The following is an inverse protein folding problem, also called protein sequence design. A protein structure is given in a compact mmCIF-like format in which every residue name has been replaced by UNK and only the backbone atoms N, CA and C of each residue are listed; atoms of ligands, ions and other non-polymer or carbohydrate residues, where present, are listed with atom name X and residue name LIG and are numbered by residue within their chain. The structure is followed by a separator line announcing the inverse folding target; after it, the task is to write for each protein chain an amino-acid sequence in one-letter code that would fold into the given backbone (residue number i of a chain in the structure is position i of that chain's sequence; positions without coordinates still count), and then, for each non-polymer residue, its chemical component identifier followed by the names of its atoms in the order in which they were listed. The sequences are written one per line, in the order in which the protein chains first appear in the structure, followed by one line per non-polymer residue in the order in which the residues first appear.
data_IF_437423274472
#
_entry.id   IF_437423274472
#
_cell.length_a   1.000
_cell.length_b   1.000
_cell.length_c   1.000
_cell.angle_alpha   90.00
_cell.angle_beta   90.00
_cell.angle_gamma   90.00
#
_symmetry.space_group_name_H-M   'P 1'
#
loop_
_entity.id
_entity.type
_entity.pdbx_description
1 polymer ?
#
# COMPACT_ATOMS: atom_id res chain seq x y z
N UNK A 1 22.63 23.33 5.54
CA UNK A 1 22.88 22.07 4.40
C UNK A 1 23.46 22.45 3.08
N UNK A 2 23.45 23.81 2.67
CA UNK A 2 24.23 24.49 1.73
C UNK A 2 26.19 24.77 2.84
N UNK A 3 25.89 25.24 3.86
CA UNK A 3 27.68 25.32 4.71
C UNK A 3 27.85 23.69 5.15
N UNK A 4 27.51 23.15 5.21
CA UNK A 4 27.42 21.33 5.81
C UNK A 4 27.06 20.77 4.13
N UNK A 5 28.67 19.80 4.68
CA UNK A 5 27.96 18.64 3.44
C UNK A 5 28.35 17.26 4.06
N UNK A 6 27.48 16.54 4.66
CA UNK A 6 27.25 15.88 5.57
C UNK A 6 27.30 14.73 4.88
N UNK A 7 28.30 13.50 4.95
CA UNK A 7 28.08 12.37 3.93
C UNK A 7 27.13 11.36 4.05
N UNK A 8 26.57 11.51 5.71
CA UNK A 8 25.50 10.34 6.01
C UNK A 8 24.55 11.75 7.05
N UNK A 9 23.38 10.60 6.90
CA UNK A 9 22.09 11.50 7.38
C UNK A 9 21.46 10.40 8.46
N UNK A 10 21.23 10.77 9.53
CA UNK A 10 20.78 9.62 10.62
C UNK A 10 19.41 9.84 10.62
N UNK A 11 18.14 8.95 10.15
CA UNK A 11 16.55 9.01 10.90
C UNK A 11 16.37 8.32 11.90
N UNK A 12 16.03 9.63 13.25
CA UNK A 12 16.28 9.10 14.68
C UNK A 12 15.54 8.23 14.44
N UNK A 13 14.93 6.68 15.46
CA UNK A 13 14.25 5.92 15.62
C UNK A 13 12.30 6.69 16.13
N UNK A 14 12.30 7.94 16.29
CA UNK A 14 10.93 8.13 16.83
C UNK A 14 9.65 8.02 15.51
N UNK A 15 11.02 8.36 14.22
CA UNK A 15 10.64 8.61 13.21
C UNK A 15 10.07 6.75 12.25
N UNK A 16 10.97 6.40 12.96
CA UNK A 16 10.86 4.64 12.15
C UNK A 16 9.89 3.78 13.51
N UNK A 17 9.66 4.12 14.55
CA UNK A 17 8.84 4.04 15.57
C UNK A 17 7.53 4.06 14.91
N UNK A 18 7.31 5.38 14.48
CA UNK A 18 6.07 5.62 13.96
C UNK A 18 5.34 5.30 12.68
N UNK A 19 5.89 4.29 12.00
CA UNK A 19 5.79 3.67 10.65
C UNK A 19 4.78 3.19 10.41
N UNK A 20 4.35 2.26 11.61
CA UNK A 20 3.02 1.34 11.73
C UNK A 20 1.68 2.25 11.90
N UNK A 21 1.92 3.34 12.38
CA UNK A 21 0.91 3.98 12.88
C UNK A 21 0.21 4.65 11.40
N UNK A 22 -1.48 4.30 11.34
CA UNK A 22 -2.28 5.11 10.15
C UNK A 22 -2.04 6.45 10.21
N UNK A 23 -1.14 7.53 10.42
CA UNK A 23 -1.24 8.45 9.87
C UNK A 23 -0.29 8.76 9.45
N UNK A 24 0.34 8.23 7.64
CA UNK A 24 1.24 8.52 6.91
C UNK A 24 2.18 9.61 6.98
N UNK A 25 2.21 10.38 8.35
CA UNK A 25 3.08 11.39 8.29
C UNK A 25 4.52 11.17 8.26
N UNK A 26 4.97 10.37 9.07
CA UNK A 26 6.23 10.24 9.15
C UNK A 26 6.47 9.12 8.06
N UNK A 27 5.75 8.54 7.50
CA UNK A 27 6.06 8.00 6.12
C UNK A 27 6.38 8.87 5.32
N UNK A 28 5.99 9.42 5.14
CA UNK A 28 6.00 10.89 3.94
C UNK A 28 6.94 11.78 4.39
N UNK A 29 7.60 12.02 5.68
CA UNK A 29 8.62 12.45 6.25
C UNK A 29 10.34 11.21 6.05
N UNK A 30 9.89 10.72 6.11
CA UNK A 30 11.09 9.44 6.00
C UNK A 30 11.04 9.60 4.23
N UNK A 31 10.26 9.40 3.77
CA UNK A 31 10.26 9.10 2.37
C UNK A 31 10.75 10.37 0.99
N UNK A 32 10.11 11.72 2.01
CA UNK A 32 11.16 12.65 1.49
C UNK A 32 12.80 13.42 1.78
N UNK A 33 12.70 12.30 3.23
CA UNK A 33 14.12 12.52 4.17
C UNK A 33 15.23 11.58 2.78
N UNK A 34 14.85 10.65 2.46
CA UNK A 34 15.34 9.68 1.65
C UNK A 34 15.57 9.97 0.38
N UNK A 35 14.13 10.63 -0.67
CA UNK A 35 14.84 11.08 -1.35
C UNK A 35 15.86 12.55 -1.97
N UNK A 36 15.33 13.40 -1.03
CA UNK A 36 16.72 14.74 -0.69
C UNK A 36 17.91 13.98 -0.75
N UNK A 37 18.10 12.92 0.27
CA UNK A 37 19.51 12.36 0.64
C UNK A 37 19.99 11.85 -0.74
N UNK A 38 19.48 11.24 -1.54
CA UNK A 38 20.04 10.73 -2.70
C UNK A 38 20.30 12.20 -3.94
N UNK A 39 19.22 13.03 -4.06
CA UNK A 39 19.59 14.12 -4.74
C UNK A 39 20.63 15.08 -4.42
N UNK A 40 21.32 14.74 -2.56
CA UNK A 40 22.29 15.25 -2.40
C UNK A 40 23.71 14.13 -2.06
N UNK A 41 23.69 12.99 -2.67
CA UNK A 41 24.42 12.01 -2.66
C UNK A 41 24.68 12.11 -1.29
N UNK A 42 24.05 11.72 -0.19
CA UNK A 42 24.18 11.61 1.20
C UNK A 42 23.71 10.07 1.32
N UNK A 43 24.40 9.29 2.14
CA UNK A 43 23.69 8.16 2.90
C UNK A 43 22.69 8.04 3.51
N UNK A 44 22.09 7.49 3.83
CA UNK A 44 20.98 7.72 5.09
C UNK A 44 20.96 6.06 5.62
N UNK A 45 21.33 6.31 7.10
CA UNK A 45 21.14 5.53 8.42
C UNK A 45 19.61 5.54 8.97
N UNK A 46 18.77 4.85 8.99
CA UNK A 46 17.40 4.55 10.06
C UNK A 46 17.74 3.97 11.36
N UNK A 47 17.81 4.58 12.27
CA UNK A 47 17.90 3.98 13.18
C UNK A 47 16.62 3.21 14.38
N UNK A 48 16.72 2.05 15.20
CA UNK A 48 15.32 1.98 15.80
C UNK A 48 14.45 1.18 14.90
N UNK A 49 15.11 0.22 14.13
CA UNK A 49 14.32 -0.64 13.62
C UNK A 49 14.04 -1.91 14.06
N UNK A 50 13.19 -2.25 15.10
CA UNK A 50 12.42 -3.26 15.71
C UNK A 50 11.47 -4.69 15.03
N UNK A 51 10.59 -4.23 13.91
CA UNK A 51 9.72 -4.83 13.34
C UNK A 51 10.29 -4.94 12.07
N UNK A 52 9.60 -5.81 11.22
CA UNK A 52 9.91 -5.96 9.70
C UNK A 52 9.01 -5.41 9.07
N UNK A 53 7.88 -5.08 9.29
CA UNK A 53 7.10 -3.87 8.68
C UNK A 53 8.05 -2.46 8.16
N UNK A 54 8.49 -2.43 9.27
CA UNK A 54 10.02 -0.83 9.68
C UNK A 54 10.67 -1.22 8.16
N UNK A 55 11.42 -2.67 8.32
CA UNK A 55 12.58 -2.76 7.47
C UNK A 55 11.80 -3.06 5.73
N UNK A 56 10.74 -3.49 5.93
CA UNK A 56 10.06 -3.24 4.87
C UNK A 56 10.21 -2.24 3.72
N UNK A 57 8.98 -1.20 4.46
CA UNK A 57 8.97 -0.29 4.17
C UNK A 57 10.85 0.56 3.65
N UNK A 58 11.26 0.70 4.73
CA UNK A 58 12.98 0.97 4.22
C UNK A 58 13.78 0.39 2.80
N UNK A 59 13.36 -0.79 3.31
CA UNK A 59 14.05 -1.66 1.74
C UNK A 59 13.05 -1.47 0.78
N UNK A 60 12.18 -1.11 0.44
CA UNK A 60 11.76 -0.01 -0.70
C UNK A 60 11.82 1.18 -1.35
N UNK A 61 12.36 1.99 -0.18
CA UNK A 61 12.76 3.39 -0.32
C UNK A 61 14.25 3.28 -0.81
N UNK A 62 15.05 1.76 -0.31
CA UNK A 62 16.30 1.87 -0.66
C UNK A 62 16.97 2.53 0.24
N UNK A 63 16.89 2.83 1.53
CA UNK A 63 17.36 2.97 2.53
C UNK A 63 18.94 2.34 2.56
N UNK A 64 19.75 3.17 2.82
CA UNK A 64 21.32 3.02 2.68
C UNK A 64 21.68 1.45 3.68
N UNK A 65 21.66 2.27 4.91
CA UNK A 65 21.81 1.47 6.37
C UNK A 65 20.89 1.13 7.24
N UNK A 66 20.26 0.03 7.75
CA UNK A 66 19.55 -0.12 8.42
C UNK A 66 19.83 -0.77 9.86
N UNK A 67 19.56 -0.36 11.20
CA UNK A 67 20.03 -0.51 12.01
C UNK A 67 19.08 -0.31 13.44
N UNK A 68 18.66 -1.40 14.26
CA UNK A 68 17.91 -1.71 15.12
C UNK A 68 18.04 -3.03 15.35
N UNK A 69 17.20 -3.50 16.36
CA UNK A 69 17.19 -4.37 17.59
C UNK A 69 16.54 -5.36 16.85
N UNK A 70 15.40 -5.30 15.73
CA UNK A 70 15.17 -6.28 14.18
C UNK A 70 16.42 -6.99 14.39
N UNK A 71 17.99 -6.91 14.25
CA UNK A 71 19.04 -7.49 13.75
C UNK A 71 19.84 -8.04 15.69
N UNK A 72 19.98 -6.90 16.09
CA UNK A 72 21.14 -7.57 17.41
C UNK A 72 20.75 -6.18 18.59
N UNK A 73 20.01 -6.33 19.78
CA UNK A 73 20.83 -5.38 20.78
C UNK A 73 21.98 -5.24 20.78
N UNK A 74 22.29 -4.10 21.72
CA UNK A 74 23.86 -3.91 22.16
C UNK A 74 24.45 -5.21 22.57
N UNK A 75 25.80 -5.39 22.40
CA UNK A 75 26.04 -7.01 22.64
C UNK A 75 27.81 -6.07 23.68
N UNK A 76 28.12 -7.17 24.38
CA UNK A 76 29.46 -7.36 25.18
C UNK A 76 30.36 -7.66 24.02
N UNK A 77 31.93 -7.23 24.33
CA UNK A 77 32.60 -7.48 23.39
C UNK A 77 32.93 -8.60 22.76
N UNK A 78 32.88 -9.54 23.54
CA UNK A 78 33.04 -11.26 23.64
C UNK A 78 32.25 -11.76 22.57
N UNK A 79 31.12 -11.49 22.63
CA UNK A 79 29.72 -11.50 21.70
C UNK A 79 29.87 -10.92 20.33
N UNK A 80 30.29 -9.73 20.46
CA UNK A 80 30.62 -9.07 19.16
C UNK A 80 31.34 -9.78 18.14
N UNK A 81 32.88 -10.04 18.70
CA UNK A 81 33.81 -10.59 18.25
C UNK A 81 33.16 -11.86 17.47
N UNK A 82 31.80 -12.66 18.10
CA UNK A 82 31.40 -13.72 17.37
C UNK A 82 30.83 -13.67 16.49
N UNK A 83 30.14 -12.25 16.61
CA UNK A 83 29.24 -11.77 15.46
C UNK A 83 30.06 -11.41 13.83
N UNK A 84 30.89 -11.15 14.18
CA UNK A 84 31.94 -10.37 13.18
C UNK A 84 32.95 -11.83 12.86
N UNK A 85 33.00 -13.08 13.47
CA UNK A 85 33.26 -13.79 12.56
C UNK A 85 32.21 -14.94 12.25
N UNK A 86 30.88 -14.61 12.11
CA UNK A 86 29.46 -15.16 11.18
C UNK A 86 29.62 -14.11 9.81
N UNK A 87 29.78 -12.80 9.94
CA UNK A 87 30.22 -11.66 8.57
C UNK A 87 28.63 -11.33 8.57
N UNK A 88 28.09 -11.98 8.68
CA UNK A 88 25.98 -10.95 8.79
C UNK A 88 25.03 -11.59 9.74
N UNK A 89 24.15 -10.84 10.11
CA UNK A 89 22.91 -10.66 11.41
C UNK A 89 21.65 -10.72 10.45
N UNK A 90 20.78 -12.18 10.59
CA UNK A 90 19.68 -12.22 10.28
C UNK A 90 18.52 -11.28 10.90
N UNK A 91 17.24 -10.62 10.25
CA UNK A 91 16.40 -10.60 11.69
C UNK A 91 15.81 -11.44 12.25
N UNK A 92 15.55 -11.37 13.37
CA UNK A 92 15.09 -12.01 14.29
C UNK A 92 13.58 -12.07 14.32
N UNK A 93 12.88 -13.07 14.32
CA UNK A 93 11.84 -13.58 14.31
C UNK A 93 11.11 -12.79 15.31
N UNK A 94 9.84 -11.84 15.40
CA UNK A 94 9.61 -11.84 16.66
C UNK A 94 8.14 -12.35 17.04
N UNK A 95 8.16 -13.05 18.37
CA UNK A 95 7.30 -13.69 19.10
C UNK A 95 6.23 -13.01 19.42
N UNK A 96 5.92 -11.90 18.97
CA UNK A 96 4.86 -10.83 18.61
C UNK A 96 3.79 -11.52 17.58
N UNK A 97 2.39 -12.14 18.20
CA UNK A 97 1.32 -12.13 17.57
C UNK A 97 1.63 -10.52 16.49
N UNK A 98 1.08 -11.57 14.83
CA UNK A 98 0.86 -10.23 14.17
C UNK A 98 -0.19 -9.48 14.63
N UNK A 99 0.07 -8.43 14.54
CA UNK A 99 -1.11 -7.23 15.11
C UNK A 99 -1.75 -7.67 13.34
N UNK A 100 -2.89 -7.47 13.75
CA UNK A 100 -4.18 -8.22 12.26
C UNK A 100 -4.13 -7.78 10.66
N UNK A 101 -2.78 -6.59 10.55
CA UNK A 101 -2.50 -5.94 9.27
C UNK A 101 -0.75 -6.35 8.83
N UNK A 102 -0.26 -7.70 9.35
CA UNK A 102 0.79 -7.68 8.62
C UNK A 102 1.12 -8.37 6.99
N UNK A 103 -0.21 -8.50 6.61
CA UNK A 103 -0.25 -8.94 5.55
C UNK A 103 -0.26 -8.23 4.14
N UNK A 104 0.12 -6.79 4.42
CA UNK A 104 -0.67 -5.43 3.68
C UNK A 104 1.16 -5.32 3.56
N UNK A 105 1.27 -5.32 1.92
CA UNK A 105 2.63 -5.40 1.68
C UNK A 105 2.29 -3.56 0.99
N UNK A 106 1.68 -2.88 0.74
CA UNK A 106 1.41 -1.58 0.28
C UNK A 106 0.10 -1.09 1.07
N UNK A 107 0.49 0.40 0.84
CA UNK A 107 -0.27 1.65 1.71
C UNK A 107 -1.71 1.53 1.23
N UNK A 108 -2.83 1.48 1.50
CA UNK A 108 -3.98 1.73 1.21
C UNK A 108 -4.61 3.13 1.34
N UNK A 109 -4.99 3.80 -0.03
CA UNK A 109 -6.32 5.30 0.72
C UNK A 109 -7.40 4.60 0.28
N UNK A 110 -8.03 4.62 1.94
CA UNK A 110 -9.25 4.61 1.90
C UNK A 110 -10.16 5.82 1.62
N UNK A 111 -11.15 5.80 0.69
CA UNK A 111 -12.36 6.79 0.19
C UNK A 111 -13.20 6.82 1.56
N UNK A 112 -13.61 8.13 1.92
CA UNK A 112 -14.48 8.79 3.03
C UNK A 112 -16.01 8.79 2.53
N UNK A 113 -15.71 8.68 1.19
CA UNK A 113 -17.10 8.30 0.26
C UNK A 113 -16.85 7.76 -0.63
N UNK A 114 -16.85 6.71 -1.11
CA UNK A 114 -17.06 5.54 -1.85
C UNK A 114 -16.58 6.00 -3.37
N UNK A 115 -15.78 5.67 -3.71
CA UNK A 115 -15.99 5.54 -5.59
C UNK A 115 -16.68 4.32 -6.37
N UNK A 116 -16.96 5.12 -7.33
CA UNK A 116 -18.38 4.43 -8.71
C UNK A 116 -16.94 3.96 -9.55
N UNK A 117 -17.37 2.47 -9.83
CA UNK A 117 -16.28 2.26 -10.78
C UNK A 117 -17.00 1.17 -11.71
N UNK A 118 -16.94 0.53 -12.61
CA UNK A 118 -17.22 -0.70 -13.17
C UNK A 118 -16.77 -1.58 -13.10
N UNK A 119 -16.94 -2.92 -13.22
CA UNK A 119 -16.21 -4.27 -13.10
C UNK A 119 -17.25 -4.62 -14.31
N UNK A 120 -15.97 -6.01 -14.91
CA UNK A 120 -16.30 -6.69 -16.39
C UNK A 120 -15.65 -7.85 -16.33
N UNK A 121 -15.27 -9.26 -16.34
CA UNK A 121 -14.93 -10.36 -16.77
C UNK A 121 -14.27 -10.21 -17.60
N UNK A 122 -12.90 -10.06 -18.07
CA UNK A 122 -12.20 -9.65 -19.08
C UNK A 122 -11.84 -11.72 -19.41
N UNK A 123 -11.55 -12.58 -18.96
CA UNK A 123 -10.59 -13.98 -19.32
C UNK A 123 -11.24 -14.86 -18.30
N UNK A 124 -11.59 -15.80 -19.23
CA UNK A 124 -11.62 -16.99 -18.22
C UNK A 124 -11.14 -18.19 -18.77
N UNK A 125 -10.58 -18.95 -18.28
CA UNK A 125 -9.45 -20.20 -18.45
C UNK A 125 -8.63 -19.69 -19.30
N UNK A 126 -8.02 -18.50 -19.37
CA UNK A 126 -6.78 -17.68 -20.00
C UNK A 126 -7.55 -17.17 -21.56
N UNK A 127 -9.08 -17.66 -21.83
CA UNK A 127 -9.75 -17.49 -23.23
C UNK A 127 -10.34 -15.97 -22.43
N UNK A 128 -9.90 -15.06 -23.55
CA UNK A 128 -10.70 -13.44 -23.88
C UNK A 128 -12.07 -13.54 -23.89
N UNK A 129 -13.04 -13.36 -23.16
CA UNK A 129 -14.38 -13.32 -22.99
C UNK A 129 -14.91 -11.74 -22.75
N UNK A 130 -15.80 -11.37 -23.57
CA UNK A 130 -16.56 -10.33 -23.62
C UNK A 130 -18.36 -9.88 -23.16
N UNK A 131 -18.05 -9.74 -21.93
CA UNK A 131 -19.24 -9.40 -20.94
C UNK A 131 -19.87 -7.97 -20.41
N UNK A 132 -20.59 -7.99 -20.30
CA UNK A 132 -20.82 -6.74 -19.72
C UNK A 132 -20.87 -6.18 -18.78
N UNK A 133 -20.72 -4.87 -18.46
CA UNK A 133 -19.80 -4.06 -17.46
C UNK A 133 -21.11 -4.32 -16.47
N UNK A 134 -20.51 -4.09 -15.40
CA UNK A 134 -21.36 -4.23 -13.92
C UNK A 134 -20.95 -3.06 -13.01
N UNK A 135 -22.05 -1.97 -12.18
CA UNK A 135 -21.26 -0.90 -11.48
C UNK A 135 -20.68 -1.86 -10.03
N UNK A 136 -20.23 -1.33 -9.62
CA UNK A 136 -19.33 -1.55 -8.11
C UNK A 136 -18.96 -0.42 -7.76
N UNK A 137 -18.43 -0.40 -6.27
CA UNK A 137 -18.52 0.37 -5.79
C UNK A 137 -16.67 0.29 -4.59
N UNK A 138 -16.33 1.43 -4.49
CA UNK A 138 -14.49 0.94 -4.63
C UNK A 138 -14.24 1.75 -3.01
N UNK A 139 -14.23 1.05 -1.86
CA UNK A 139 -13.61 1.23 -0.76
C UNK A 139 -12.29 1.85 -0.48
N UNK A 140 -11.30 1.15 -1.21
CA UNK A 140 -10.10 1.71 -0.68
C UNK A 140 -8.86 1.14 -2.23
N UNK A 141 -8.25 1.74 -2.24
CA UNK A 141 -7.14 1.45 -3.52
C UNK A 141 -5.63 1.53 -2.83
N UNK A 142 -5.01 0.66 -3.31
CA UNK A 142 -3.11 0.37 -3.20
C UNK A 142 -2.40 0.04 -4.15
N UNK A 143 -1.12 -0.45 -4.29
CA UNK A 143 -0.70 -0.68 -5.73
C UNK A 143 -1.08 -1.89 -5.72
N UNK A 144 -1.14 -2.84 -4.87
CA UNK A 144 -1.78 -4.23 -4.51
C UNK A 144 -3.11 -4.87 -4.69
N UNK A 145 -4.07 -3.78 -5.03
CA UNK A 145 -5.27 -4.26 -5.34
C UNK A 145 -6.32 -3.37 -4.50
N UNK A 146 -7.60 -3.63 -4.40
CA UNK A 146 -8.71 -2.67 -4.58
C UNK A 146 -9.66 -3.71 -3.54
N UNK A 147 -10.40 -3.19 -2.30
CA UNK A 147 -11.78 -3.52 -1.50
C UNK A 147 -12.98 -2.90 -2.87
N UNK A 148 -13.83 -3.80 -3.08
CA UNK A 148 -15.00 -3.33 -4.04
C UNK A 148 -15.76 -3.98 -3.26
N UNK A 149 -17.48 -3.12 -3.88
CA UNK A 149 -18.50 -3.78 -3.25
C UNK A 149 -19.43 -4.11 -5.00
N UNK A 150 -20.25 -4.91 -4.78
CA UNK A 150 -21.22 -5.48 -5.75
C UNK A 150 -22.14 -5.97 -5.12
N UNK A 151 -23.73 -5.86 -6.15
CA UNK A 151 -24.19 -7.24 -5.59
C UNK A 151 -24.77 -8.56 -5.99
N UNK A 152 -23.01 -8.83 -6.74
CA UNK A 152 -23.24 -9.96 -7.53
C UNK A 152 -22.18 -10.85 -6.91
N UNK A 153 -22.80 -12.18 -6.61
CA UNK A 153 -22.30 -13.50 -6.13
C UNK A 153 -21.37 -13.45 -7.30
N UNK A 154 -20.03 -13.35 -6.74
CA UNK A 154 -18.77 -13.96 -7.79
C UNK A 154 -17.56 -15.17 -7.17
N UNK A 155 -17.49 -16.06 -8.02
CA UNK A 155 -16.65 -17.05 -7.78
C UNK A 155 -15.11 -16.16 -7.60
N UNK A 156 -14.44 -17.08 -6.19
CA UNK A 156 -13.23 -16.59 -5.86
C UNK A 156 -12.21 -17.66 -6.01
N UNK A 157 -11.17 -17.58 -6.26
CA UNK A 157 -10.23 -18.72 -6.70
C UNK A 157 -10.19 -19.55 -8.04
N UNK A 158 -10.84 -18.79 -9.03
CA UNK A 158 -11.03 -19.13 -10.75
C UNK A 158 -9.85 -18.93 -11.33
N UNK A 159 -10.00 -19.23 -12.29
CA UNK A 159 -9.00 -18.91 -13.38
C UNK A 159 -9.81 -17.62 -14.28
N UNK A 160 -10.37 -16.51 -13.54
CA UNK A 160 -11.34 -15.61 -14.04
C UNK A 160 -10.30 -13.91 -13.46
N UNK A 161 -10.31 -13.71 -14.91
CA UNK A 161 -9.67 -12.01 -14.70
C UNK A 161 -10.64 -11.27 -14.48
N UNK A 162 -10.71 -9.72 -13.66
CA UNK A 162 -11.72 -9.03 -13.66
C UNK A 162 -11.15 -7.48 -14.43
N UNK A 163 -11.75 -7.21 -15.20
CA UNK A 163 -11.46 -5.44 -15.35
C UNK A 163 -12.19 -4.68 -14.69
N UNK A 164 -11.29 -3.74 -13.63
CA UNK A 164 -11.89 -2.54 -12.85
C UNK A 164 -11.76 -1.35 -13.24
N UNK A 165 -12.33 -0.61 -13.84
CA UNK A 165 -12.48 0.68 -14.55
C UNK A 165 -13.20 1.70 -13.84
N UNK A 166 -12.66 3.09 -13.47
CA UNK A 166 -12.91 4.03 -12.64
C UNK A 166 -12.64 5.34 -13.15
N UNK A 167 -13.20 6.54 -12.40
CA UNK A 167 -12.51 7.50 -13.18
C UNK A 167 -11.68 8.54 -11.58
N UNK A 168 -10.47 8.91 -11.25
CA UNK A 168 -9.92 9.29 -9.98
C UNK A 168 -9.11 10.73 -10.68
N UNK A 169 -9.11 11.67 -10.48
CA UNK A 169 -8.57 12.91 -10.70
C UNK A 169 -8.44 13.44 -12.07
N UNK A 170 -9.36 13.05 -12.85
CA UNK A 170 -9.61 13.67 -14.33
C UNK A 170 -8.96 12.35 -15.00
N UNK A 171 -8.37 11.31 -13.95
CA UNK A 171 -7.70 10.40 -15.20
C UNK A 171 -8.39 8.88 -14.94
N UNK A 172 -9.01 8.37 -16.23
CA UNK A 172 -9.27 7.32 -16.24
C UNK A 172 -8.29 5.66 -16.37
N UNK A 173 -8.80 5.18 -15.01
CA UNK A 173 -8.13 3.83 -15.09
C UNK A 173 -8.63 2.53 -14.95
N UNK A 174 -7.98 1.55 -15.50
CA UNK A 174 -8.52 0.10 -16.07
C UNK A 174 -7.18 -0.85 -15.04
N UNK A 175 -8.01 -1.89 -14.28
CA UNK A 175 -7.09 -2.09 -13.40
C UNK A 175 -7.46 -3.46 -13.96
N UNK A 176 -6.65 -4.89 -14.06
CA UNK A 176 -6.84 -6.12 -14.15
C UNK A 176 -6.38 -6.44 -12.52
N UNK A 177 -7.30 -8.18 -12.39
CA UNK A 177 -6.95 -8.73 -11.15
C UNK A 177 -8.11 -9.64 -10.97
N UNK A 178 -7.78 -10.75 -9.65
CA UNK A 178 -8.14 -11.68 -9.73
C UNK A 178 -8.85 -10.94 -8.22
N UNK A 179 -10.08 -11.74 -8.12
CA UNK A 179 -10.56 -11.76 -6.60
C UNK A 179 -10.09 -12.97 -5.59
N UNK A 180 -9.89 -12.21 -4.56
CA UNK A 180 -8.67 -13.15 -3.66
C UNK A 180 -9.89 -13.85 -2.09
N UNK A 181 -10.34 -12.85 -1.97
CA UNK A 181 -11.54 -13.00 -1.21
C UNK A 181 -12.68 -12.22 -1.43
N UNK A 182 -13.99 -12.87 -0.46
CA UNK A 182 -15.29 -12.70 -0.52
C UNK A 182 -15.77 -12.69 0.99
N UNK A 183 -16.41 -11.23 1.42
CA UNK A 183 -17.34 -11.30 2.36
C UNK A 183 -18.75 -10.86 1.98
N UNK A 184 -19.62 -11.89 2.55
CA UNK A 184 -21.49 -11.95 2.41
C UNK A 184 -21.49 -11.03 3.36
N UNK A 185 -22.09 -9.99 2.40
CA UNK A 185 -22.98 -8.99 3.56
C UNK A 185 -24.28 -8.74 3.70
N UNK A 186 -24.75 -7.94 4.91
CA UNK A 186 -26.66 -7.96 5.20
C UNK A 186 -27.12 -7.63 3.44
N UNK A 187 -28.11 -7.67 3.37
CA UNK A 187 -28.67 -7.75 2.34
C UNK A 187 -28.68 -7.97 0.68
N UNK A 188 -27.78 -9.26 0.98
CA UNK A 188 -27.33 -9.41 -0.68
C UNK A 188 -26.15 -8.67 -1.54
N UNK A 189 -25.65 -7.89 -0.34
CA UNK A 189 -24.27 -7.14 -1.00
C UNK A 189 -23.14 -8.23 -0.45
N UNK A 190 -22.09 -8.26 -1.51
CA UNK A 190 -20.59 -8.61 -1.44
C UNK A 190 -19.46 -7.45 -1.39
N UNK A 191 -18.65 -7.68 -0.19
CA UNK A 191 -17.40 -7.25 -0.75
C UNK A 191 -16.10 -8.14 -0.96
N UNK A 192 -15.29 -7.62 -1.66
CA UNK A 192 -14.50 -8.56 -2.66
C UNK A 192 -13.21 -7.51 -1.95
N UNK A 193 -11.50 -8.70 -1.77
CA UNK A 193 -10.67 -8.19 -1.93
C UNK A 193 -10.11 -8.07 -3.55
N UNK A 194 -9.47 -7.30 -4.51
CA UNK A 194 -8.92 -7.51 -5.43
C UNK A 194 -7.72 -7.19 -5.43
N UNK A 195 -7.26 -8.48 -5.99
CA UNK A 195 -5.76 -8.24 -6.24
C UNK A 195 -5.22 -7.93 -7.74
N UNK A 196 -4.75 -6.88 -8.06
CA UNK A 196 -4.26 -6.27 -9.15
C UNK A 196 -2.97 -6.84 -9.55
N UNK A 197 -2.65 -7.04 -10.98
CA UNK A 197 -1.51 -6.82 -11.42
C UNK A 197 -1.21 -5.73 -12.35
N UNK A 198 -0.17 -4.90 -12.36
CA UNK A 198 0.34 -3.83 -12.46
C UNK A 198 1.78 -4.07 -13.40
N UNK A 199 2.00 -3.16 -14.60
CA UNK A 199 2.61 -3.30 -15.50
C UNK A 199 3.44 -2.00 -14.68
N UNK A 200 5.09 -1.77 -14.77
CA UNK A 200 5.29 -0.53 -14.30
C UNK A 200 4.96 0.55 -14.52
N UNK A 201 4.66 1.28 -15.47
CA UNK A 201 4.14 2.39 -16.39
C UNK A 201 2.78 2.72 -15.48
N UNK A 202 1.63 1.95 -15.31
CA UNK A 202 0.22 1.74 -14.70
C UNK A 202 0.91 1.58 -13.35
N UNK A 203 1.95 1.22 -12.61
CA UNK A 203 2.56 1.07 -10.84
C UNK A 203 2.40 2.22 -10.42
N UNK A 204 3.86 3.19 -11.32
CA UNK A 204 4.13 4.22 -10.94
C UNK A 204 3.09 5.54 -11.53
N UNK A 205 1.92 5.45 -12.00
CA UNK A 205 0.80 6.60 -12.32
C UNK A 205 -0.17 6.30 -10.96
N UNK A 206 -0.80 5.26 -10.82
CA UNK A 206 -1.47 4.86 -9.81
C UNK A 206 -0.60 5.41 -8.52
N UNK A 207 1.01 4.84 -8.16
CA UNK A 207 1.35 5.60 -7.08
C UNK A 207 1.02 6.98 -6.92
N UNK A 208 1.71 7.92 -7.93
CA UNK A 208 1.55 9.17 -8.20
C UNK A 208 0.01 9.53 -7.83
N UNK A 209 -1.16 9.34 -8.32
CA UNK A 209 -2.33 9.80 -7.79
C UNK A 209 -2.75 9.30 -6.13
N UNK A 210 -2.18 7.98 -5.78
CA UNK A 210 -2.71 7.93 -4.71
C UNK A 210 -1.72 8.70 -3.39
N UNK A 211 -0.20 8.87 -3.98
CA UNK A 211 0.44 10.23 -2.98
C UNK A 211 -0.30 11.43 -3.41
N UNK A 212 -0.95 12.03 -4.38
CA UNK A 212 -1.70 12.98 -4.66
C UNK A 212 -3.04 12.73 -3.51
N UNK A 213 -3.44 11.57 -3.51
CA UNK A 213 -4.81 11.55 -2.64
C UNK A 213 -4.88 11.72 -1.27
N UNK A 214 -3.65 11.34 -1.35
CA UNK A 214 -2.58 11.36 0.77
C UNK A 214 -2.68 12.83 0.39
N UNK A 215 -2.23 13.57 -0.18
CA UNK A 215 -1.83 15.31 -0.20
C UNK A 215 -3.27 16.13 0.10
N UNK A 216 -3.97 15.68 -0.89
CA UNK A 216 -5.59 16.03 -0.65
C UNK A 216 -6.57 16.39 0.80
N UNK A 217 -5.93 14.64 1.27
CA UNK A 217 -6.72 14.60 2.19
C UNK A 217 -5.90 15.28 3.61
N UNK A 218 -5.02 15.18 3.60
CA UNK A 218 -4.39 16.18 4.58
C UNK A 218 -4.60 17.32 4.42
N UNK A 219 -4.98 17.96 3.19
CA UNK A 219 -4.82 19.66 3.43
C UNK A 219 -6.79 20.04 3.24
N UNK A 220 -7.65 18.46 3.63
CA UNK A 220 -8.78 18.81 3.86
C UNK A 220 -9.31 19.53 2.53
N UNK A 221 -9.04 18.99 1.29
CA UNK A 221 -9.33 19.33 0.11
C UNK A 221 -10.34 18.34 -0.84
N UNK A 222 -11.03 18.51 -1.15
CA UNK A 222 -11.96 17.70 -2.09
C UNK A 222 -11.29 17.16 -3.12
N UNK A 223 -11.48 16.25 -3.53
CA UNK A 223 -11.10 15.04 -4.13
C UNK A 223 -11.49 15.46 -5.69
N UNK A 224 -11.02 16.72 -6.96
CA UNK A 224 -11.73 16.77 -8.00
C UNK A 224 -12.01 15.73 -9.44
N UNK A 225 -12.62 15.97 -10.03
CA UNK A 225 -12.58 14.86 -11.17
C UNK A 225 -13.08 13.61 -10.66
N UNK A 226 -13.69 13.46 -9.73
CA UNK A 226 -13.67 11.99 -8.96
C UNK A 226 -15.55 11.52 -9.11
N UNK A 227 -15.92 10.43 -9.59
CA UNK A 227 -17.02 9.65 -9.04
C UNK A 227 -17.30 9.08 -8.04
N UNK A 228 -18.16 10.15 -7.26
CA UNK A 228 -18.10 9.60 -5.69
C UNK A 228 -19.87 9.14 -5.89
N UNK A 229 -20.24 7.85 -4.78
CA UNK A 229 -21.11 7.42 -4.60
C UNK A 229 -21.60 7.76 -2.99
N UNK A 230 -22.80 9.07 -2.73
CA UNK A 230 -22.80 9.86 -1.58
C UNK A 230 -24.17 9.17 -0.88
N UNK A 231 -24.48 8.18 -1.61
CA UNK A 231 -25.98 7.24 -0.44
C UNK A 231 -25.35 5.97 -0.35
N UNK A 232 -25.99 5.84 0.35
CA UNK A 232 -25.46 4.10 1.10
C UNK A 232 -25.14 3.45 0.15
N UNK A 233 -24.64 2.29 0.06
CA UNK A 233 -24.13 1.12 -0.43
C UNK A 233 -25.21 0.38 -0.86
N UNK A 234 -26.14 0.04 -0.03
CA UNK A 234 -27.51 -0.58 -0.01
C UNK A 234 -28.25 -0.30 -1.04
N UNK A 235 -28.54 1.30 -0.49
CA UNK A 235 -29.78 2.16 -1.54
C UNK A 235 -29.14 1.99 -2.85
N UNK A 236 -28.22 2.34 -3.20
CA UNK A 236 -27.39 2.02 -4.31
C UNK A 236 -27.58 1.22 -5.24
N UNK A 237 -27.56 0.08 -5.00
CA UNK A 237 -27.55 -1.38 -5.29
C UNK A 237 -28.78 -1.95 -5.51
N UNK A 238 -30.19 -0.91 -5.08
CA UNK A 238 -31.40 -1.35 -5.33
C UNK A 238 -31.99 -0.10 -5.70
N UNK A 239 -31.38 0.94 -6.87
CA UNK A 239 -32.00 1.16 -7.89
C UNK A 239 -31.17 0.83 -8.96
N UNK A 240 -30.08 0.12 -8.89
CA UNK A 240 -29.47 -0.43 -10.00
C UNK A 240 -30.21 -2.05 -10.77
#
# INVERSE_FOLDING_TARGET
IRQFKPDTLKIDKLFIQNITHENGVDRGIISATLHLSKLLDMKVVAEGVEEFDQLSFLKQLECDVIQGYLFSKPVQINEFEKLLTIGYLKPKKTNRKPLINERRRFFRFEFSVPLLGQMTIGEVNVNKVQLGNTPIIIDNISLGGLKIHSNLKLPINTNMKFHIRFTLLYEEFELSGDLKWVNEEDNGLFSYGVATTLNRLAEDRLASVINKLSTLRRNNEKIPGTEFVYEDIQTYFRKE
#
